data_IF_726796679773
#
_entry.id   IF_726796679773
#
_cell.length_a   1.000
_cell.length_b   1.000
_cell.length_c   1.000
_cell.angle_alpha   90.00
_cell.angle_beta   90.00
_cell.angle_gamma   90.00
#
_symmetry.space_group_name_H-M   'P 1'
#
loop_
_entity.id
_entity.type
_entity.pdbx_description
1 polymer ?
#
# COMPACT_ATOMS: atom_id res chain seq x y z
N UNK A 1 4.60 -14.81 -9.77
CA UNK A 1 5.41 -14.83 -8.37
C UNK A 1 4.03 -15.35 -7.82
N UNK A 2 3.82 -16.35 -6.80
CA UNK A 2 2.66 -16.97 -5.76
C UNK A 2 2.53 -15.64 -4.81
N UNK A 3 1.34 -14.83 -4.31
CA UNK A 3 1.48 -14.10 -3.28
C UNK A 3 0.56 -14.18 -2.27
N UNK A 4 1.01 -13.97 -0.96
CA UNK A 4 -0.05 -13.89 0.10
C UNK A 4 -0.57 -12.96 0.06
N UNK A 5 -1.48 -12.05 0.54
CA UNK A 5 -1.79 -10.80 1.07
C UNK A 5 -2.17 -10.65 2.54
N UNK A 6 -1.50 -9.62 2.99
CA UNK A 6 -1.83 -9.79 4.67
C UNK A 6 -2.47 -8.21 4.59
N UNK A 7 -3.88 -7.82 4.67
CA UNK A 7 -4.44 -6.87 4.84
C UNK A 7 -5.43 -6.94 3.80
N UNK A 8 -6.65 -5.97 3.40
CA UNK A 8 -7.88 -5.95 2.11
C UNK A 8 -7.88 -4.57 2.04
N UNK A 9 -7.14 -3.62 2.11
CA UNK A 9 -7.38 -2.77 2.75
C UNK A 9 -7.04 -1.60 1.04
N UNK A 10 -7.40 -0.19 0.59
CA UNK A 10 -7.46 0.35 -0.51
C UNK A 10 -6.24 0.08 -1.18
N UNK A 11 -4.96 0.04 -0.83
CA UNK A 11 -3.91 -0.33 -1.44
C UNK A 11 -3.41 -1.56 -1.62
N UNK A 12 -3.89 -2.63 -0.63
CA UNK A 12 -4.17 -4.25 -1.20
C UNK A 12 -4.81 -4.50 -2.17
N UNK A 13 -6.02 -3.32 -2.38
CA UNK A 13 -7.04 -3.58 -3.34
C UNK A 13 -5.94 -3.37 -4.86
N UNK A 14 -5.59 -2.42 -4.90
CA UNK A 14 -5.31 -1.34 -5.99
C UNK A 14 -4.13 -2.06 -6.55
N UNK A 15 -3.22 -2.82 -5.73
CA UNK A 15 -1.85 -3.28 -6.28
C UNK A 15 -2.31 -4.68 -6.02
N UNK A 16 -3.20 -5.46 -5.53
CA UNK A 16 -3.14 -6.57 -5.81
C UNK A 16 -4.02 -7.21 -6.89
N UNK A 17 -5.00 -5.96 -7.47
CA UNK A 17 -5.25 -6.38 -9.03
C UNK A 17 -4.46 -6.22 -10.31
N UNK A 18 -3.64 -5.10 -9.78
CA UNK A 18 -2.35 -4.71 -10.41
C UNK A 18 -1.39 -5.61 -10.78
N UNK A 19 -0.84 -6.28 -9.85
CA UNK A 19 -0.15 -7.53 -10.11
C UNK A 19 -0.65 -8.56 -10.56
N UNK A 20 -1.98 -9.02 -10.05
CA UNK A 20 -3.15 -10.16 -10.84
C UNK A 20 -2.73 -9.92 -12.77
N UNK A 21 -3.24 -8.82 -12.89
CA UNK A 21 -2.90 -8.02 -14.35
C UNK A 21 -1.68 -8.61 -15.08
N UNK A 22 -0.67 -8.65 -14.54
CA UNK A 22 0.67 -8.70 -14.62
C UNK A 22 1.25 -9.43 -14.44
N UNK A 23 0.05 -11.02 -14.04
CA UNK A 23 0.43 -12.54 -14.15
C UNK A 23 0.88 -13.08 -13.04
N UNK A 24 0.59 -12.05 -11.79
CA UNK A 24 1.08 -12.80 -10.62
C UNK A 24 0.43 -13.41 -10.02
N UNK A 25 -0.21 -14.81 -9.42
CA UNK A 25 -0.98 -15.63 -8.74
C UNK A 25 -0.88 -15.41 -7.13
N UNK A 26 -2.34 -14.47 -6.86
CA UNK A 26 -2.59 -14.80 -5.59
C UNK A 26 -2.99 -16.33 -4.66
N UNK A 27 -2.28 -16.68 -3.89
CA UNK A 27 -2.68 -17.50 -2.86
C UNK A 27 -3.69 -17.48 -2.27
N UNK A 28 -4.09 -16.34 -1.16
CA UNK A 28 -4.89 -16.01 -0.12
C UNK A 28 -4.54 -14.64 0.29
N UNK A 29 -6.12 -14.11 0.76
CA UNK A 29 -5.76 -12.63 1.26
C UNK A 29 -5.84 -12.86 2.79
N UNK A 30 -5.57 -12.90 3.71
CA UNK A 30 -5.87 -12.44 5.02
C UNK A 30 -6.05 -11.14 5.45
N UNK A 31 -7.46 -11.02 5.96
CA UNK A 31 -7.85 -9.52 6.69
C UNK A 31 -8.69 -9.58 8.06
N UNK A 32 -8.55 -8.90 9.05
CA UNK A 32 -9.11 -8.89 10.09
C UNK A 32 -10.58 -9.22 10.44
N UNK A 33 -11.38 -9.24 9.13
CA UNK A 33 -12.72 -9.37 9.12
C UNK A 33 -12.47 -10.37 8.19
N UNK A 34 -13.73 -11.27 7.86
CA UNK A 34 -13.68 -12.70 6.44
C UNK A 34 -14.48 -11.49 5.43
N UNK A 35 -15.22 -10.83 6.18
CA UNK A 35 -15.55 -10.14 4.64
C UNK A 35 -14.98 -8.75 3.91
N UNK A 36 -13.99 -8.54 4.56
CA UNK A 36 -12.92 -7.79 4.17
C UNK A 36 -12.06 -8.30 3.07
N UNK A 37 -11.60 -9.53 3.84
CA UNK A 37 -11.12 -10.60 2.78
C UNK A 37 -11.62 -11.36 1.90
N UNK A 38 -13.15 -11.44 1.64
CA UNK A 38 -13.73 -12.38 0.55
C UNK A 38 -13.45 -11.37 -0.26
N UNK A 39 -13.99 -9.89 0.05
CA UNK A 39 -14.15 -8.81 -1.54
C UNK A 39 -12.90 -8.24 -2.04
N UNK A 40 -11.79 -8.84 -1.31
CA UNK A 40 -10.17 -8.62 -2.17
C UNK A 40 -9.94 -10.03 -2.75
N UNK A 41 -10.16 -11.36 -2.17
CA UNK A 41 -9.94 -12.30 -2.22
C UNK A 41 -10.80 -12.82 -4.07
N UNK A 42 -12.16 -12.28 -3.68
CA UNK A 42 -12.81 -12.56 -5.11
C UNK A 42 -12.70 -11.43 -6.08
N UNK A 43 -12.74 -10.86 -6.49
CA UNK A 43 -11.59 -10.15 -7.27
C UNK A 43 -10.30 -10.87 -7.70
N UNK A 44 -9.51 -11.43 -6.69
CA UNK A 44 -8.29 -11.85 -6.83
C UNK A 44 -8.14 -13.76 -7.11
N UNK A 45 -9.73 -14.09 -7.50
CA UNK A 45 -9.77 -15.27 -7.78
C UNK A 45 -9.32 -16.30 -6.42
N UNK A 46 -8.99 -16.09 -5.36
CA UNK A 46 -7.92 -17.00 -4.25
C UNK A 46 -8.81 -17.39 -3.15
N UNK A 47 -8.29 -17.81 -1.84
CA UNK A 47 -8.94 -18.20 -0.62
C UNK A 47 -8.94 -16.88 0.32
N UNK A 48 -10.26 -16.94 1.31
CA UNK A 48 -10.16 -15.57 2.33
C UNK A 48 -9.99 -16.05 3.50
N UNK A 49 -8.78 -15.83 4.49
CA UNK A 49 -9.27 -15.97 5.79
C UNK A 49 -9.07 -14.50 6.83
N UNK A 50 -9.83 -14.57 8.06
CA UNK A 50 -9.69 -13.60 8.68
C UNK A 50 -8.75 -14.84 10.10
N UNK A 51 -8.82 -15.91 10.24
CA UNK A 51 -7.80 -16.66 11.09
C UNK A 51 -6.09 -16.59 10.77
N UNK A 52 -5.02 -16.23 11.84
CA UNK A 52 -3.62 -16.01 11.58
C UNK A 52 -3.21 -17.55 11.29
N UNK A 53 -3.53 -18.16 11.68
CA UNK A 53 -2.99 -19.46 11.79
C UNK A 53 -3.20 -20.23 10.65
N UNK A 54 -4.34 -20.10 9.35
CA UNK A 54 -5.07 -20.29 8.82
C UNK A 54 -4.34 -19.75 7.32
N UNK A 55 -2.74 -18.69 7.71
CA UNK A 55 -2.63 -18.15 7.03
C UNK A 55 -1.49 -18.92 5.80
N UNK A 56 -1.48 -19.77 4.86
CA UNK A 56 -1.24 -20.47 3.81
C UNK A 56 0.08 -20.71 3.68
N UNK A 57 1.35 -21.44 3.75
CA UNK A 57 2.55 -21.16 3.49
C UNK A 57 2.97 -21.37 2.10
N UNK A 58 4.12 -21.40 1.96
CA UNK A 58 4.66 -21.66 0.27
C UNK A 58 4.32 -20.65 -0.59
N UNK A 59 3.80 -19.25 -0.50
CA UNK A 59 3.93 -18.38 -1.05
C UNK A 59 5.31 -18.07 -1.55
N UNK A 60 5.52 -17.44 -2.93
CA UNK A 60 6.75 -16.70 -2.96
C UNK A 60 7.33 -15.27 -2.11
N UNK A 61 5.90 -14.89 -2.18
CA UNK A 61 5.91 -13.33 -1.36
C UNK A 61 4.85 -13.32 0.04
N UNK A 62 5.13 -12.12 0.87
CA UNK A 62 3.85 -12.37 1.79
C UNK A 62 3.84 -10.48 1.65
N UNK A 63 2.73 -10.40 1.31
CA UNK A 63 3.05 -8.51 1.36
C UNK A 63 1.74 -7.77 2.35
N UNK A 64 2.54 -7.53 3.35
CA UNK A 64 2.13 -6.88 4.56
C UNK A 64 0.90 -5.10 4.44
N UNK A 65 0.02 -5.02 3.98
CA UNK A 65 -0.75 -4.05 3.39
C UNK A 65 -1.51 -3.45 4.52
N UNK A 66 -1.27 -3.54 5.99
CA UNK A 66 -2.18 -2.92 6.90
C UNK A 66 -1.41 -1.71 7.65
N UNK A 67 -2.55 -1.22 8.68
CA UNK A 67 -2.40 0.32 9.45
C UNK A 67 -1.00 0.05 9.65
N UNK A 68 -0.10 1.16 10.29
CA UNK A 68 0.99 0.90 10.95
C UNK A 68 1.05 0.63 12.55
N UNK A 69 -0.09 0.64 13.26
CA UNK A 69 0.19 0.42 14.24
C UNK A 69 -0.27 -1.30 14.57
N UNK A 70 -0.68 -1.94 13.58
CA UNK A 70 -0.63 -3.30 13.73
C UNK A 70 0.37 -4.27 13.60
N UNK A 71 0.90 -3.23 12.02
CA UNK A 71 2.09 -4.09 11.33
C UNK A 71 3.41 -4.95 12.24
N UNK A 72 3.84 -4.27 13.30
CA UNK A 72 5.02 -5.30 13.63
C UNK A 72 3.87 -6.33 14.57
N UNK A 73 2.77 -6.25 15.23
CA UNK A 73 2.23 -7.88 15.79
C UNK A 73 1.68 -8.49 14.58
N UNK A 74 1.53 -8.31 13.35
CA UNK A 74 1.23 -9.42 12.70
C UNK A 74 2.50 -9.73 11.99
N UNK A 75 3.44 -8.89 11.93
CA UNK A 75 4.85 -9.74 11.49
C UNK A 75 5.68 -10.46 12.36
N UNK A 76 4.86 -10.53 13.27
CA UNK A 76 5.81 -11.23 14.67
C UNK A 76 5.43 -12.66 14.62
N UNK A 77 3.86 -12.27 14.10
CA UNK A 77 3.39 -13.85 14.25
C UNK A 77 3.52 -14.50 13.21
N UNK A 78 3.01 -13.58 11.59
CA UNK A 78 3.30 -14.03 10.58
C UNK A 78 4.78 -14.15 10.03
N UNK A 79 6.04 -13.46 9.69
CA UNK A 79 6.73 -14.05 9.67
C UNK A 79 7.67 -15.11 9.91
N UNK A 80 7.65 -15.43 10.83
CA UNK A 80 8.51 -16.85 11.20
C UNK A 80 8.19 -17.83 10.37
N UNK A 81 6.59 -17.81 9.84
CA UNK A 81 6.07 -19.12 9.49
C UNK A 81 6.45 -18.99 7.86
N UNK A 82 6.92 -17.86 7.21
CA UNK A 82 6.78 -18.02 6.19
C UNK A 82 7.99 -18.47 5.07
N UNK A 83 9.01 -19.34 5.82
CA UNK A 83 10.41 -19.95 6.02
C UNK A 83 11.16 -18.59 4.82
N UNK A 84 11.53 -18.88 3.87
CA UNK A 84 12.46 -18.06 2.91
C UNK A 84 11.70 -17.30 1.87
N UNK A 85 10.56 -17.03 2.08
CA UNK A 85 9.73 -16.51 1.15
C UNK A 85 10.04 -14.82 1.52
N UNK A 86 9.94 -14.06 0.49
CA UNK A 86 9.97 -12.58 0.44
C UNK A 86 9.50 -11.89 1.28
N UNK A 87 9.08 -11.08 2.68
CA UNK A 87 8.18 -10.55 3.45
C UNK A 87 8.34 -8.81 3.47
N UNK A 88 7.40 -8.72 2.34
CA UNK A 88 7.53 -7.00 2.22
C UNK A 88 6.34 -6.06 3.09
N UNK A 89 6.40 -4.45 3.30
CA UNK A 89 5.37 -4.23 3.56
C UNK A 89 5.17 -2.88 2.74
N UNK A 90 3.83 -2.44 2.90
CA UNK A 90 3.35 -1.00 2.06
C UNK A 90 3.61 0.19 2.71
N UNK A 91 3.67 0.79 4.02
CA UNK A 91 3.53 1.23 4.44
C UNK A 91 5.06 2.76 4.14
N UNK A 92 4.63 3.48 4.65
CA UNK A 92 5.23 5.15 3.98
C UNK A 92 6.19 5.15 5.33
N UNK A 93 5.65 5.22 6.36
CA UNK A 93 6.37 5.83 7.49
C UNK A 93 7.09 4.83 8.67
N UNK A 94 6.50 3.25 8.47
CA UNK A 94 7.46 2.13 8.80
C UNK A 94 8.83 2.14 8.14
N UNK A 95 9.98 1.36 9.31
CA UNK A 95 10.87 1.20 9.25
C UNK A 95 10.71 -0.21 8.41
N UNK A 96 11.68 -0.59 7.22
CA UNK A 96 12.35 -1.56 7.33
C UNK A 96 12.64 -2.89 8.43
N UNK A 97 13.25 -2.08 9.11
CA UNK A 97 13.52 -3.39 10.29
C UNK A 97 11.93 -3.72 10.93
N UNK A 98 11.49 -3.47 10.93
CA UNK A 98 9.75 -4.12 11.42
C UNK A 98 10.14 -5.74 11.11
N UNK A 99 11.10 -6.12 9.98
CA UNK A 99 10.96 -7.44 9.89
C UNK A 99 12.13 -8.58 10.49
N UNK A 100 12.82 -7.53 11.22
CA UNK A 100 14.80 -7.89 11.60
C UNK A 100 14.39 -8.86 12.84
N UNK A 101 14.86 -10.06 12.71
CA UNK A 101 14.68 -11.25 13.68
C UNK A 101 13.29 -11.91 13.31
N UNK A 102 12.32 -11.45 12.73
CA UNK A 102 11.36 -12.32 11.69
C UNK A 102 11.35 -12.55 10.81
N UNK A 103 11.79 -12.20 9.62
CA UNK A 103 12.14 -12.83 8.37
C UNK A 103 13.88 -12.82 8.04
N UNK A 104 13.87 -13.59 7.32
CA UNK A 104 15.29 -13.34 6.48
C UNK A 104 15.46 -12.87 5.40
N UNK A 105 14.20 -12.99 4.33
CA UNK A 105 14.25 -11.84 3.73
C UNK A 105 12.82 -11.25 3.15
N UNK A 106 13.48 -9.54 3.44
CA UNK A 106 12.67 -8.79 4.00
C UNK A 106 13.00 -7.59 2.98
N UNK A 107 12.07 -6.70 3.22
CA UNK A 107 12.30 -5.40 2.18
C UNK A 107 10.31 -4.46 2.17
N UNK A 108 10.62 -3.07 1.50
CA UNK A 108 9.72 -2.53 0.91
C UNK A 108 9.21 -2.13 -0.35
N UNK A 109 7.61 -2.15 -0.28
CA UNK A 109 6.85 -1.84 -1.41
C UNK A 109 6.41 -0.84 -1.21
N UNK A 110 6.69 0.67 -1.92
CA UNK A 110 6.04 1.65 -1.44
C UNK A 110 5.22 2.48 -2.30
N UNK A 111 4.25 2.26 -3.28
CA UNK A 111 3.64 2.62 -3.79
C UNK A 111 3.19 4.07 -3.73
N UNK A 112 3.58 4.80 -4.40
CA UNK A 112 3.75 6.60 -4.03
C UNK A 112 1.92 7.30 -4.48
N UNK A 113 0.96 6.94 -3.86
CA UNK A 113 -0.33 7.56 -4.44
C UNK A 113 -1.29 7.41 -3.38
N UNK A 114 -2.44 8.19 -3.13
CA UNK A 114 -3.33 8.04 -2.18
C UNK A 114 -4.33 7.00 -3.31
N UNK A 115 -5.31 5.96 -2.30
CA UNK A 115 -5.97 5.08 -3.31
C UNK A 115 -7.64 4.76 -2.61
N UNK A 116 -8.17 4.98 -3.37
CA UNK A 116 -9.40 4.25 -3.04
C UNK A 116 -9.98 2.92 -3.98
N UNK A 117 -10.89 2.23 -3.42
CA UNK A 117 -11.18 1.32 -3.64
C UNK A 117 -12.06 1.15 -4.93
N UNK A 118 -12.57 2.47 -5.06
CA UNK A 118 -13.52 2.53 -6.22
C UNK A 118 -13.20 3.64 -7.44
N UNK A 119 -12.03 3.62 -7.28
CA UNK A 119 -11.21 4.51 -8.10
C UNK A 119 -9.72 3.76 -8.55
N UNK A 120 -10.10 3.08 -9.96
CA UNK A 120 -8.81 2.03 -10.26
C UNK A 120 -7.85 4.07 -10.79
N UNK A 121 -6.53 3.32 -10.33
CA UNK A 121 -5.33 3.91 -10.88
C UNK A 121 -4.84 3.03 -12.16
N UNK A 122 -3.37 4.27 -12.56
CA UNK A 122 -3.17 3.34 -13.63
C UNK A 122 -1.24 3.27 -13.18
N UNK A 123 -1.16 2.01 -12.43
CA UNK A 123 0.16 1.69 -11.73
C UNK A 123 1.80 1.95 -12.68
N UNK A 124 1.25 1.75 -13.65
CA UNK A 124 3.02 2.45 -14.51
C UNK A 124 3.21 3.74 -14.31
N UNK A 125 2.04 4.91 -13.76
CA UNK A 125 2.70 6.32 -13.77
C UNK A 125 2.91 6.53 -12.42
N UNK A 126 2.56 5.43 -11.71
CA UNK A 126 2.79 5.74 -10.19
C UNK A 126 4.29 5.63 -9.20
N UNK A 127 5.12 6.52 -8.89
CA UNK A 127 6.18 6.28 -8.43
C UNK A 127 6.26 4.78 -7.27
N UNK A 128 6.95 3.72 -7.54
CA UNK A 128 7.43 2.55 -6.45
C UNK A 128 8.70 3.08 -5.63
N UNK A 129 8.34 3.36 -4.54
CA UNK A 129 9.54 3.16 -3.90
C UNK A 129 9.99 1.90 -2.98
N UNK A 130 11.31 1.64 -3.57
CA UNK A 130 11.46 0.37 -2.64
C UNK A 130 12.86 0.16 -1.75
N UNK A 131 12.81 -0.72 -0.92
CA UNK A 131 14.44 -0.98 0.33
C UNK A 131 13.97 -2.79 0.53
N UNK A 132 15.25 -2.92 0.14
CA UNK A 132 15.21 -4.57 0.91
C UNK A 132 16.60 -4.90 1.56
N UNK A 133 16.46 -5.48 2.51
CA UNK A 133 17.58 -6.38 3.82
C UNK A 133 18.96 -6.53 2.46
N UNK A 134 19.36 -7.13 1.57
CA UNK A 134 20.05 -7.74 0.73
C UNK A 134 20.10 -7.30 -0.67
N UNK A 135 21.06 -6.95 -1.21
CA UNK A 135 20.96 -6.90 -3.12
C UNK A 135 20.32 -7.61 -3.98
N UNK A 136 20.30 -8.97 -3.27
CA UNK A 136 19.47 -10.33 -3.97
C UNK A 136 17.70 -9.80 -3.95
N UNK A 137 17.81 -9.42 -2.33
CA UNK A 137 16.40 -9.12 -2.11
C UNK A 137 15.61 -7.94 -2.74
N UNK A 138 16.59 -6.93 -3.06
CA UNK A 138 15.86 -5.39 -3.79
C UNK A 138 16.38 -5.92 -4.89
N UNK A 139 16.45 -6.94 -5.75
CA UNK A 139 16.75 -7.11 -6.98
C UNK A 139 15.48 -7.74 -7.67
N UNK A 140 14.48 -8.78 -6.22
CA UNK A 140 13.75 -9.10 -6.58
C UNK A 140 12.50 -8.43 -6.11
N UNK A 141 12.56 -7.29 -5.22
CA UNK A 141 11.65 -6.48 -4.85
C UNK A 141 11.53 -5.45 -6.00
N UNK A 142 12.36 -4.86 -6.93
CA UNK A 142 12.23 -4.50 -7.83
C UNK A 142 11.84 -4.83 -9.07
N UNK A 143 12.09 -6.36 -9.45
CA UNK A 143 11.52 -7.27 -10.53
C UNK A 143 9.58 -7.05 -10.24
N UNK A 144 9.62 -7.61 -9.08
CA UNK A 144 8.06 -7.03 -8.70
C UNK A 144 7.16 -5.80 -8.87
N UNK A 145 7.85 -5.05 -8.88
CA UNK A 145 7.57 -3.46 -8.82
C UNK A 145 7.58 -3.26 -10.14
N UNK A 146 8.64 -3.05 -10.67
CA UNK A 146 8.57 -3.13 -12.42
C UNK A 146 7.66 -3.87 -13.24
N UNK A 147 6.85 -4.54 -12.77
CA UNK A 147 6.08 -5.73 -13.28
C UNK A 147 4.67 -5.04 -13.35
N UNK A 148 4.84 -3.48 -12.83
CA UNK A 148 3.24 -2.87 -12.24
C UNK A 148 3.47 -1.52 -12.67
N UNK A 149 4.92 -0.90 -12.33
CA UNK A 149 5.74 0.30 -12.53
C UNK A 149 6.34 0.83 -13.53
N UNK A 150 6.44 1.55 -14.23
CA UNK A 150 7.54 2.11 -15.36
C UNK A 150 8.41 3.03 -14.30
N UNK A 151 8.01 3.75 -12.85
CA UNK A 151 9.01 4.45 -12.17
C UNK A 151 9.16 3.58 -10.64
N UNK A 152 10.35 2.94 -10.53
CA UNK A 152 11.26 2.09 -9.43
C UNK A 152 12.11 2.57 -8.97
N UNK A 153 11.77 3.28 -7.64
CA UNK A 153 13.37 3.74 -7.41
C UNK A 153 13.69 3.47 -6.03
N UNK A 154 15.16 3.12 -6.15
CA UNK A 154 15.16 2.78 -4.41
C UNK A 154 15.50 3.60 -3.08
N UNK A 155 15.06 3.62 -2.53
CA UNK A 155 14.97 4.26 -1.24
C UNK A 155 14.95 3.81 -0.03
N UNK A 156 15.81 4.68 1.15
CA UNK A 156 15.75 4.26 2.45
C UNK A 156 14.63 4.73 3.15
N UNK A 157 14.69 3.81 4.24
CA UNK A 157 13.60 4.10 5.40
C UNK A 157 13.86 5.82 5.54
N UNK A 158 14.59 6.47 6.03
CA UNK A 158 14.79 7.51 6.56
C UNK A 158 14.01 8.87 5.13
N UNK A 159 14.41 8.58 4.18
CA UNK A 159 14.02 9.41 3.04
C UNK A 159 12.86 9.06 2.94
N UNK A 160 12.07 7.69 2.48
CA UNK A 160 10.68 7.31 2.18
C UNK A 160 9.86 8.03 3.43
N UNK A 161 9.95 7.77 4.98
CA UNK A 161 9.22 8.59 6.08
C UNK A 161 9.09 10.17 5.78
N UNK A 162 10.46 10.68 5.21
CA UNK A 162 10.40 12.64 5.13
C UNK A 162 9.28 12.76 3.73
N UNK A 163 9.28 11.82 2.53
CA UNK A 163 8.57 11.93 1.56
C UNK A 163 6.96 11.33 1.79
N UNK A 164 6.89 10.85 2.56
CA UNK A 164 5.48 10.56 3.07
C UNK A 164 4.75 11.30 3.73
N UNK A 165 5.80 12.21 4.65
CA UNK A 165 5.15 12.98 5.67
C UNK A 165 4.92 13.92 4.75
N UNK A 166 5.51 14.55 3.84
CA UNK A 166 5.25 15.54 2.34
C UNK A 166 3.95 15.63 2.00
N UNK A 167 4.04 14.33 1.27
CA UNK A 167 2.76 13.99 0.78
C UNK A 167 1.41 14.05 1.92
N UNK A 168 1.88 13.68 3.06
CA UNK A 168 0.45 13.71 4.20
C UNK A 168 0.04 15.33 3.70
N UNK A 169 1.23 15.91 4.80
CA UNK A 169 0.90 17.25 4.42
C UNK A 169 -0.05 18.38 2.88
N UNK A 170 0.75 18.05 1.88
CA UNK A 170 0.17 17.87 0.65
C UNK A 170 -0.59 17.75 0.23
N UNK A 171 -1.30 16.73 0.63
CA UNK A 171 -2.48 16.39 -0.19
C UNK A 171 -3.56 15.58 0.87
N UNK A 172 -3.20 15.02 2.41
CA UNK A 172 -4.37 14.21 2.83
C UNK A 172 -4.80 15.48 4.33
N UNK A 173 -3.60 16.46 4.71
CA UNK A 173 -4.30 17.43 5.25
C UNK A 173 -5.03 18.72 4.22
N UNK A 174 -4.45 18.85 3.19
CA UNK A 174 -5.15 19.63 1.99
C UNK A 174 -6.73 18.88 1.79
N UNK A 175 -7.29 18.13 1.83
CA UNK A 175 -8.15 17.05 1.48
C UNK A 175 -9.15 17.22 3.14
N UNK A 176 -8.76 17.35 3.59
CA UNK A 176 -9.11 17.49 5.02
C UNK A 176 -9.74 18.92 5.18
N UNK A 177 -8.69 20.11 4.74
CA UNK A 177 -9.40 21.54 5.05
C UNK A 177 -10.42 21.53 3.90
N UNK A 178 -10.36 21.09 2.57
CA UNK A 178 -11.69 21.01 1.82
C UNK A 178 -12.87 19.95 1.94
N UNK A 179 -12.54 18.93 3.08
CA UNK A 179 -14.33 18.52 3.57
C UNK A 179 -14.62 19.62 5.03
N UNK A 180 -13.70 19.52 5.40
CA UNK A 180 -14.10 20.47 6.68
C UNK A 180 -15.05 21.97 5.85
N UNK A 181 -14.12 22.52 5.13
CA UNK A 181 -15.22 24.02 4.38
C UNK A 181 -16.37 23.11 3.91
N UNK A 182 -16.81 22.30 2.85
CA UNK A 182 -17.54 21.51 2.14
C UNK A 182 -18.65 21.40 3.67
N UNK A 183 -18.38 20.79 4.53
CA UNK A 183 -19.40 20.45 6.22
C UNK A 183 -19.88 22.04 6.78
N UNK A 184 -18.98 22.98 6.55
CA UNK A 184 -19.16 24.35 7.09
C UNK A 184 -20.48 24.65 6.15
N UNK A 185 -19.97 24.71 4.57
CA UNK A 185 -20.90 25.39 3.61
C UNK A 185 -22.25 24.45 3.28
N UNK A 186 -22.06 23.35 3.97
CA UNK A 186 -23.11 22.39 3.81
C UNK A 186 -24.73 22.95 4.33
N UNK A 187 -24.16 23.19 5.56
CA UNK A 187 -24.97 24.23 6.45
C UNK A 187 -26.16 24.80 6.47
N UNK A 188 -25.58 25.39 5.42
CA UNK A 188 -26.50 27.10 4.43
C UNK A 188 -26.89 26.73 3.18
N UNK A 189 -26.62 25.54 2.58
CA UNK A 189 -26.75 24.61 1.09
C UNK A 189 -25.96 25.48 0.53
N UNK A 190 -24.58 25.72 0.34
CA UNK A 190 -23.71 27.00 -0.25
C UNK A 190 -23.17 25.58 -0.97
N UNK A 191 -22.52 26.08 -2.33
CA UNK A 191 -21.89 25.11 -3.07
C UNK A 191 -20.07 25.13 -2.70
N UNK A 192 -19.16 24.40 -2.43
CA UNK A 192 -17.79 24.37 -2.19
C UNK A 192 -17.24 24.91 -3.67
N UNK A 193 -17.66 24.89 -4.46
CA UNK A 193 -17.14 25.48 -6.01
C UNK A 193 -17.06 27.09 -6.01
N UNK A 194 -17.78 27.81 -5.39
CA UNK A 194 -17.32 29.00 -4.62
C UNK A 194 -16.69 29.59 -3.84
N UNK A 195 -15.93 28.61 -3.56
CA UNK A 195 -15.00 29.26 -2.57
C UNK A 195 -13.17 28.30 -3.32
N UNK A 196 -13.71 27.84 -4.33
CA UNK A 196 -12.69 27.78 -5.02
C UNK A 196 -11.88 27.87 -5.56
N UNK A 197 -10.03 28.37 -5.49
CA UNK A 197 -9.47 29.72 -6.18
C UNK A 197 -9.81 29.51 -7.95
N UNK A 198 -10.22 30.08 -8.76
CA UNK A 198 -10.46 30.57 -10.21
C UNK A 198 -8.65 30.11 -10.70
N UNK A 199 -8.97 29.33 -12.28
CA UNK A 199 -7.75 29.02 -12.68
C UNK A 199 -6.41 30.90 -12.56
N UNK A 200 -7.59 31.95 -12.74
CA UNK A 200 -7.45 33.26 -12.89
C UNK A 200 -6.54 34.03 -11.43
N UNK A 201 -6.71 33.09 -10.05
CA UNK A 201 -6.17 33.57 -8.73
C UNK A 201 -4.51 33.02 -9.05
N UNK A 202 -4.95 31.94 -9.54
CA UNK A 202 -2.95 31.10 -9.52
C UNK A 202 -2.49 32.19 -10.61
N UNK A 203 -2.75 32.75 -11.43
CA UNK A 203 -2.16 33.99 -12.60
C UNK A 203 -1.38 34.96 -11.13
N UNK A 204 -2.24 35.96 -10.45
CA UNK A 204 -2.17 36.73 -9.81
C UNK A 204 -1.04 36.70 -8.42
N UNK A 205 -0.55 35.40 -8.53
CA UNK A 205 0.10 35.00 -7.32
C UNK A 205 1.40 34.79 -7.43
N UNK A 206 2.06 35.05 -8.75
CA UNK A 206 3.30 34.89 -9.37
C UNK A 206 4.68 35.92 -9.71
#
# INVERSE_FOLDING_TARGET
>A
MKIVWIGAGNLATQLGEALHRAGHETLQVFSRTMASAEVLAGRLGCLATDDLDAVVPGADVYIFSVKDGVLEGLVSRIAPRTGDALCLHTAGSMPMDVFRGHAHRYGVLYPMQTFSKDCPVDFKEIPVFVEASTPDVLAQTEQLARSVSDRVEEMSTERRRRLHLAAVFACNFVNHCYALAADVLGRDGICLLYTSPSPRDVEESR
#
